data_IF_744096260787
#
_entry.id   IF_744096260787
#
_cell.length_a   1.000
_cell.length_b   1.000
_cell.length_c   1.000
_cell.angle_alpha   90.00
_cell.angle_beta   90.00
_cell.angle_gamma   90.00
#
_symmetry.space_group_name_H-M   'P 1'
#
loop_
_entity.id
_entity.type
_entity.pdbx_description
1 polymer ?
#
# COMPACT_ATOMS: atom_id res chain seq x y z
N UNK A 1 12.12 6.50 28.24
CA UNK A 1 11.00 6.73 28.35
C UNK A 1 10.22 7.39 27.20
N UNK A 2 11.24 8.07 26.47
CA UNK A 2 10.28 9.03 25.57
C UNK A 2 11.04 7.91 24.37
N UNK A 3 11.71 7.70 24.10
CA UNK A 3 11.99 6.18 22.78
C UNK A 3 10.67 5.43 22.95
N UNK A 4 10.42 4.70 24.03
CA UNK A 4 9.52 3.81 23.52
C UNK A 4 8.15 4.36 23.85
N UNK A 5 7.61 5.36 23.78
CA UNK A 5 6.81 5.68 23.04
C UNK A 5 6.30 6.14 21.91
N UNK A 6 7.38 6.79 21.06
CA UNK A 6 8.10 7.10 20.05
C UNK A 6 7.60 5.53 19.06
N UNK A 7 8.61 4.79 19.33
CA UNK A 7 8.64 3.01 19.12
C UNK A 7 7.13 2.43 18.83
N UNK A 8 6.03 2.55 19.84
CA UNK A 8 5.16 2.12 20.33
C UNK A 8 4.08 2.91 18.93
N UNK A 9 4.09 3.74 18.75
CA UNK A 9 3.36 4.89 17.50
C UNK A 9 4.37 4.43 16.21
N UNK A 10 5.02 4.72 16.00
CA UNK A 10 5.52 4.06 14.82
C UNK A 10 5.14 2.37 14.27
N UNK A 11 5.14 1.65 15.42
CA UNK A 11 4.68 -0.10 15.11
C UNK A 11 3.17 0.42 14.72
N UNK A 12 1.94 0.82 15.45
CA UNK A 12 1.09 1.00 14.89
C UNK A 12 0.55 1.70 13.77
N UNK A 13 2.01 2.56 13.47
CA UNK A 13 1.67 3.05 12.12
C UNK A 13 2.07 2.30 10.94
N UNK A 14 2.95 1.04 11.61
CA UNK A 14 3.53 -0.19 10.73
C UNK A 14 2.62 -1.11 10.02
N UNK A 15 1.66 -1.34 11.54
CA UNK A 15 0.32 -2.07 11.45
C UNK A 15 -0.86 -1.67 10.79
N UNK A 16 -1.30 -0.52 11.03
CA UNK A 16 -1.88 0.47 9.94
C UNK A 16 -1.76 0.21 8.85
N UNK A 17 -0.49 0.64 8.33
CA UNK A 17 -0.24 0.56 6.41
C UNK A 17 -0.26 -0.97 6.08
N UNK A 18 0.34 -1.66 6.72
CA UNK A 18 0.14 -3.21 6.07
C UNK A 18 -1.52 -3.72 6.49
N UNK A 19 -2.19 -3.56 7.42
CA UNK A 19 -3.99 -3.61 6.90
C UNK A 19 -4.33 -2.99 5.74
N UNK A 20 -4.23 -1.56 5.85
CA UNK A 20 -4.55 -1.04 4.33
C UNK A 20 -4.21 -1.53 3.27
N UNK A 21 -2.65 -1.91 2.77
CA UNK A 21 -2.23 -2.22 2.11
C UNK A 21 -2.54 -3.91 1.48
N UNK A 22 -2.91 -4.85 2.87
CA UNK A 22 -3.91 -6.09 2.39
C UNK A 22 -4.84 -6.05 2.07
N UNK A 23 -5.86 -4.58 2.58
CA UNK A 23 -6.95 -4.45 2.07
C UNK A 23 -7.31 -3.57 0.15
N UNK A 24 -6.37 -3.17 -0.07
CA UNK A 24 -5.72 -2.58 -0.96
C UNK A 24 -5.87 -3.78 -2.07
N UNK A 25 -4.92 -4.60 -1.84
CA UNK A 25 -4.55 -5.67 -2.32
C UNK A 25 -5.51 -6.75 -2.77
N UNK A 26 -6.18 -7.21 -1.50
CA UNK A 26 -7.27 -8.02 -1.97
C UNK A 26 -8.53 -7.26 -2.58
N UNK A 27 -9.34 -6.25 -2.67
CA UNK A 27 -9.86 -5.92 -3.42
C UNK A 27 -9.89 -5.74 -4.97
N UNK A 28 -8.52 -5.14 -5.47
CA UNK A 28 -7.76 -5.61 -6.94
C UNK A 28 -7.88 -6.64 -7.16
N UNK A 29 -7.50 -7.62 -6.25
CA UNK A 29 -7.43 -8.97 -6.77
C UNK A 29 -8.68 -9.51 -6.76
N UNK A 30 -9.70 -9.28 -6.10
CA UNK A 30 -10.83 -9.87 -5.86
C UNK A 30 -12.06 -9.66 -6.57
N UNK A 31 -12.35 -8.07 -6.45
CA UNK A 31 -13.22 -7.50 -6.91
C UNK A 31 -13.29 -7.34 -8.58
N UNK A 32 -14.69 -8.00 -9.14
CA UNK A 32 -14.25 -8.63 -10.52
C UNK A 32 -14.76 -7.25 -11.34
N UNK A 33 -15.69 -6.45 -10.73
CA UNK A 33 -16.28 -5.04 -11.29
C UNK A 33 -15.23 -4.18 -11.01
N UNK A 34 -14.02 -4.24 -10.66
CA UNK A 34 -13.04 -2.95 -10.45
C UNK A 34 -12.40 -3.14 -11.59
N UNK A 35 -12.50 -1.67 -12.37
CA UNK A 35 -11.68 -1.41 -13.51
C UNK A 35 -10.31 -1.15 -13.60
N UNK A 36 -9.42 -1.41 -14.26
CA UNK A 36 -8.04 -0.76 -14.30
C UNK A 36 -7.68 0.56 -13.51
N UNK A 37 -8.46 1.82 -14.17
CA UNK A 37 -8.56 2.91 -13.76
C UNK A 37 -9.11 3.00 -12.45
N UNK A 38 -9.71 2.77 -11.93
CA UNK A 38 -9.75 2.67 -10.28
C UNK A 38 -8.92 1.97 -9.98
N UNK A 39 -8.27 0.94 -9.90
CA UNK A 39 -7.05 0.38 -9.27
C UNK A 39 -5.92 1.15 -9.12
N UNK A 40 -5.86 1.68 -10.09
CA UNK A 40 -4.18 2.95 -10.70
C UNK A 40 -4.44 3.57 -9.11
N UNK A 41 -6.02 4.38 -9.17
CA UNK A 41 -6.55 5.16 -7.87
C UNK A 41 -6.42 4.94 -6.86
N UNK A 42 -6.80 3.45 -6.44
CA UNK A 42 -6.24 3.11 -5.25
C UNK A 42 -4.70 2.74 -5.21
N UNK A 43 -4.07 2.56 -5.76
CA UNK A 43 -2.53 2.17 -6.18
C UNK A 43 -2.20 3.39 -5.71
N UNK A 44 -2.39 4.59 -6.19
CA UNK A 44 -2.08 6.51 -6.00
C UNK A 44 -2.33 6.75 -4.60
N UNK A 45 -3.55 6.41 -3.85
CA UNK A 45 -4.11 7.00 -3.30
C UNK A 45 -3.41 6.25 -1.92
N UNK A 46 -3.35 4.88 -2.03
CA UNK A 46 -2.62 4.11 -0.87
C UNK A 46 -1.42 4.53 -0.60
N UNK A 47 -0.24 4.69 -1.82
CA UNK A 47 1.35 5.47 -2.01
C UNK A 47 1.05 6.77 -1.03
N UNK A 48 -0.04 7.63 -1.14
CA UNK A 48 -0.45 9.36 -0.66
C UNK A 48 -0.57 9.14 0.87
N UNK A 49 -1.07 7.55 0.96
CA UNK A 49 -1.63 7.60 2.77
C UNK A 49 -0.38 6.85 3.30
N UNK A 50 0.34 6.28 2.84
CA UNK A 50 1.75 5.50 3.22
C UNK A 50 2.76 6.65 3.50
N UNK A 51 3.02 7.74 2.50
CA UNK A 51 3.91 8.78 2.69
C UNK A 51 3.51 10.10 3.47
N UNK A 52 1.79 10.04 3.73
CA UNK A 52 1.71 10.83 5.03
C UNK A 52 2.07 10.03 6.15
N UNK A 53 1.64 9.08 6.21
CA UNK A 53 2.11 8.29 7.77
C UNK A 53 3.86 8.06 7.85
N UNK A 54 4.47 8.12 6.78
CA UNK A 54 5.95 7.83 6.62
C UNK A 54 6.98 8.62 5.57
N UNK A 55 6.45 10.17 5.88
CA UNK A 55 7.10 11.06 4.62
C UNK A 55 8.90 11.08 4.06
N UNK A 56 9.09 10.47 4.76
CA UNK A 56 10.81 10.05 4.67
C UNK A 56 11.32 8.68 4.66
N UNK A 57 10.26 7.98 3.94
CA UNK A 57 10.13 6.11 3.90
C UNK A 57 9.68 6.14 2.29
N UNK A 58 9.65 6.83 1.30
CA UNK A 58 9.38 6.23 0.05
C UNK A 58 10.05 5.75 -0.35
N UNK A 59 11.42 5.30 -0.32
CA UNK A 59 12.20 4.47 -1.14
C UNK A 59 11.99 3.01 -0.43
N UNK A 60 11.53 2.92 0.84
CA UNK A 60 11.03 1.64 1.64
C UNK A 60 9.49 0.91 1.03
N UNK A 61 8.64 2.05 0.82
CA UNK A 61 7.51 1.86 -0.05
C UNK A 61 7.62 1.19 -1.30
N UNK A 62 8.33 1.81 -2.56
CA UNK A 62 8.60 1.73 -3.73
C UNK A 62 9.70 -0.02 -3.80
N UNK A 63 10.09 -0.18 -2.43
CA UNK A 63 10.86 -1.35 -2.85
C UNK A 63 9.61 -2.68 -2.31
N UNK A 64 9.02 -2.29 -1.41
CA UNK A 64 8.12 -3.37 -0.54
C UNK A 64 7.04 -3.62 -1.36
N UNK A 65 6.35 -2.65 -1.66
CA UNK A 65 5.03 -2.79 -2.45
C UNK A 65 4.89 -2.44 -3.94
N UNK A 66 5.35 -1.36 -3.92
CA UNK A 66 5.56 -1.40 -5.73
C UNK A 66 5.51 -2.77 -6.82
N UNK A 67 6.46 -3.60 -6.62
CA UNK A 67 6.69 -4.85 -7.38
C UNK A 67 5.78 -5.68 -6.81
N UNK A 68 5.09 -5.75 -6.31
CA UNK A 68 3.68 -6.17 -5.33
C UNK A 68 2.47 -6.10 -6.21
N UNK A 69 2.15 -4.55 -6.41
CA UNK A 69 1.11 -4.08 -6.93
C UNK A 69 1.35 -4.33 -8.50
N UNK A 70 2.40 -3.83 -8.81
CA UNK A 70 2.43 -4.25 -10.43
C UNK A 70 2.14 -5.48 -10.73
N UNK A 71 2.73 -6.79 -9.98
CA UNK A 71 2.59 -8.27 -10.51
C UNK A 71 0.92 -8.48 -10.15
N UNK A 72 0.17 -7.75 -9.27
CA UNK A 72 -1.05 -7.62 -9.14
C UNK A 72 -1.64 -6.85 -9.87
N UNK A 73 -1.57 -5.86 -10.61
CA UNK A 73 -2.20 -5.06 -11.71
C UNK A 73 -1.73 -6.36 -12.70
N UNK A 74 -0.99 -6.81 -13.48
CA UNK A 74 -0.44 -7.27 -14.82
C UNK A 74 -1.15 -8.92 -14.64
N UNK A 75 -1.30 -9.63 -13.19
CA UNK A 75 -2.20 -10.69 -13.37
C UNK A 75 -3.71 -10.50 -13.70
N UNK A 76 -4.36 -8.99 -13.06
CA UNK A 76 -5.69 -9.09 -12.79
C UNK A 76 -6.38 -8.75 -13.91
N UNK A 77 -5.44 -7.54 -14.84
CA UNK A 77 -5.61 -6.84 -16.19
C UNK A 77 -4.49 -7.35 -17.27
N UNK A 78 -4.58 -8.52 -17.63
CA UNK A 78 -3.50 -9.48 -18.34
C UNK A 78 -2.72 -7.74 -19.19
N UNK A 79 -2.41 -6.73 -18.45
CA UNK A 79 -1.42 -5.74 -19.11
C UNK A 79 0.14 -6.68 -19.10
N UNK A 80 0.79 -6.04 -20.45
CA UNK A 80 1.44 -6.62 -20.91
C UNK A 80 2.77 -5.41 -20.85
#
# INVERSE_FOLDING_TARGET
MYDSQLEVQEERKLRRLQMMMDLVMSVIGQDKSLTVDEAAVMIADSRKAALAMFPDKELAYNLIYKPRLQRLMRERYRIQ
#
